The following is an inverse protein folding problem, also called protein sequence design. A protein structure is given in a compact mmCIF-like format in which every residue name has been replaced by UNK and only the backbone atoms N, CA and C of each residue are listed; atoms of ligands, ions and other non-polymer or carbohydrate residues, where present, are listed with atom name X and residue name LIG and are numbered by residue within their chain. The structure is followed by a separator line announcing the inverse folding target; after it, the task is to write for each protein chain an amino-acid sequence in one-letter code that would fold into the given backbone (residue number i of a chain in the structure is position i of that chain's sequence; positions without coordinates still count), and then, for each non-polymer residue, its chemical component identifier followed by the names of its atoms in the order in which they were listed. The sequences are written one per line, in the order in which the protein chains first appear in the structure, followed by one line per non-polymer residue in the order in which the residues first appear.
data_IF_223450423495
#
_entry.id   IF_223450423495
#
_cell.length_a   1.000
_cell.length_b   1.000
_cell.length_c   1.000
_cell.angle_alpha   90.00
_cell.angle_beta   90.00
_cell.angle_gamma   90.00
#
_symmetry.space_group_name_H-M   'P 1'
#
loop_
_entity.id
_entity.type
_entity.pdbx_description
1 polymer ?
#
# COMPACT_ATOMS: atom_id res chain seq x y z
N UNK A 1 -13.74 13.03 -25.83
CA UNK A 1 -12.33 12.06 -25.41
C UNK A 1 -12.49 12.97 -23.56
N UNK A 2 -13.04 12.08 -22.79
CA UNK A 2 -12.96 12.77 -21.28
C UNK A 2 -11.45 12.86 -20.95
N UNK A 3 -11.49 13.81 -20.16
CA UNK A 3 -9.90 14.04 -19.78
C UNK A 3 -9.82 13.01 -18.49
N UNK A 4 -8.72 12.97 -18.24
CA UNK A 4 -8.07 11.90 -17.36
C UNK A 4 -7.55 12.81 -16.31
N UNK A 5 -8.19 12.68 -15.24
CA UNK A 5 -8.17 13.36 -13.75
C UNK A 5 -6.26 13.05 -13.40
N UNK A 6 -5.81 13.95 -13.32
CA UNK A 6 -4.07 13.59 -12.75
C UNK A 6 -4.69 13.39 -11.10
N UNK A 7 -3.50 11.85 -11.12
CA UNK A 7 -3.67 11.34 -9.86
C UNK A 7 -3.63 12.07 -8.88
N UNK A 8 -4.93 11.88 -7.93
CA UNK A 8 -5.10 12.29 -6.60
C UNK A 8 -4.19 12.13 -6.16
N UNK A 9 -3.56 13.26 -5.16
CA UNK A 9 -2.46 13.18 -4.10
C UNK A 9 -2.50 11.81 -3.37
N UNK A 10 -1.64 11.08 -3.18
CA UNK A 10 -2.06 10.04 -2.18
C UNK A 10 -2.25 10.61 -0.48
N UNK A 11 -3.41 10.20 -0.24
CA UNK A 11 -3.91 10.66 1.00
C UNK A 11 -2.87 10.47 2.39
N UNK A 12 -2.84 11.29 3.36
CA UNK A 12 -2.53 11.49 3.98
C UNK A 12 -1.86 9.69 4.47
N UNK A 13 -2.73 8.57 4.87
CA UNK A 13 -2.96 7.33 5.15
C UNK A 13 -2.57 6.73 4.28
N UNK A 14 -2.32 7.00 2.63
CA UNK A 14 -2.09 5.79 1.02
C UNK A 14 -0.64 5.61 0.87
N UNK A 15 -0.54 4.41 0.48
CA UNK A 15 0.84 4.33 0.00
C UNK A 15 1.13 3.98 -1.55
N UNK A 16 1.80 4.80 -2.10
CA UNK A 16 2.06 4.35 -3.37
C UNK A 16 3.11 3.34 -3.84
N UNK A 17 2.14 2.43 -5.00
CA UNK A 17 3.65 1.15 -5.36
C UNK A 17 3.70 1.91 -6.77
N UNK A 18 5.01 2.34 -6.86
CA UNK A 18 5.97 2.94 -7.82
C UNK A 18 7.41 2.47 -7.80
N UNK A 19 8.00 2.13 -9.20
CA UNK A 19 9.53 2.15 -9.27
C UNK A 19 9.73 1.07 -8.62
N UNK A 20 9.08 -0.19 -8.29
CA UNK A 20 9.20 -1.61 -7.86
C UNK A 20 9.54 -1.24 -6.44
N UNK A 21 9.03 -0.03 -5.81
CA UNK A 21 8.69 0.33 -4.35
C UNK A 21 7.88 0.62 -3.70
N UNK A 22 7.24 0.74 -2.02
CA UNK A 22 6.40 1.07 -1.72
C UNK A 22 6.96 2.53 -1.00
N UNK A 23 5.95 3.68 -1.14
CA UNK A 23 6.13 5.14 -1.09
C UNK A 23 5.03 5.69 -0.61
N UNK A 24 5.33 6.05 1.34
CA UNK A 24 6.29 5.99 1.68
C UNK A 24 6.59 4.25 2.35
N UNK A 25 7.94 4.02 2.39
CA UNK A 25 8.05 2.82 2.81
C UNK A 25 7.59 2.88 4.35
N UNK A 26 7.72 3.61 5.06
CA UNK A 26 7.35 3.32 6.56
C UNK A 26 6.10 4.70 6.31
N UNK A 27 5.09 4.24 6.44
CA UNK A 27 3.71 4.87 7.37
C UNK A 27 3.35 5.01 8.20
N UNK A 28 2.78 6.15 9.53
CA UNK A 28 2.89 6.08 10.62
C UNK A 28 1.30 6.02 10.63
N UNK A 29 0.45 5.49 11.04
CA UNK A 29 -1.07 6.04 11.52
C UNK A 29 -1.37 5.95 12.51
N UNK A 30 -2.84 5.95 13.04
CA UNK A 30 -3.61 5.96 14.14
C UNK A 30 -4.01 4.38 14.00
N UNK A 31 -4.86 4.02 15.49
CA UNK A 31 -5.17 2.88 15.30
C UNK A 31 -6.30 3.00 14.56
N UNK A 32 -7.21 2.26 14.09
CA UNK A 32 -8.47 2.46 13.20
C UNK A 32 -8.12 3.45 11.99
N UNK A 33 -7.10 3.65 11.40
CA UNK A 33 -6.74 4.18 10.21
C UNK A 33 -6.91 3.01 9.38
N UNK A 34 -7.97 3.56 8.04
CA UNK A 34 -7.41 2.62 6.63
C UNK A 34 -6.49 3.31 6.25
N UNK A 35 -5.67 2.28 5.49
CA UNK A 35 -4.39 2.57 4.48
C UNK A 35 -4.85 1.91 3.60
N UNK A 36 -4.44 2.60 2.44
CA UNK A 36 -4.66 2.15 1.13
C UNK A 36 -3.53 2.25 0.28
N UNK A 37 -3.06 0.91 -0.33
CA UNK A 37 -1.89 0.89 -1.24
C UNK A 37 -2.49 0.68 -2.82
N UNK A 38 -2.20 1.93 -3.34
CA UNK A 38 -2.54 2.33 -4.82
C UNK A 38 -0.98 1.73 -5.93
N UNK A 39 -1.22 1.20 -6.85
CA UNK A 39 -0.62 0.08 -7.63
C UNK A 39 -0.51 1.23 -8.85
N UNK A 40 0.70 2.30 -9.37
CA UNK A 40 0.89 3.13 -10.04
C UNK A 40 2.09 2.73 -11.26
N UNK A 41 2.55 1.52 -10.84
CA UNK A 41 3.43 0.51 -11.58
C UNK A 41 2.37 -0.24 -12.56
N UNK A 42 3.21 -0.78 -13.90
CA UNK A 42 2.83 -1.47 -14.82
C UNK A 42 2.70 -3.02 -14.14
N UNK A 43 3.41 -3.48 -13.50
CA UNK A 43 3.66 -4.45 -13.34
C UNK A 43 3.28 -4.88 -11.95
N UNK A 44 2.77 -5.94 -12.04
CA UNK A 44 1.84 -6.36 -10.66
C UNK A 44 2.51 -6.59 -9.63
N UNK A 45 1.74 -6.30 -8.32
CA UNK A 45 2.14 -6.11 -7.21
C UNK A 45 1.08 -6.48 -5.80
N UNK A 46 1.61 -7.40 -5.01
CA UNK A 46 0.71 -7.52 -4.17
C UNK A 46 1.13 -6.96 -2.48
N UNK A 47 0.80 -6.72 -1.51
CA UNK A 47 0.57 -6.28 -0.57
C UNK A 47 0.47 -7.08 0.54
N UNK A 48 1.34 -7.94 0.95
CA UNK A 48 1.13 -9.52 1.96
C UNK A 48 1.86 -8.68 3.15
N UNK A 49 1.82 -9.49 4.30
CA UNK A 49 2.30 -9.43 5.54
C UNK A 49 1.47 -9.60 6.96
N UNK A 50 2.78 -9.09 7.95
CA UNK A 50 2.04 -9.39 9.45
C UNK A 50 0.72 -8.15 9.60
N UNK A 51 0.10 -8.90 10.41
CA UNK A 51 -1.37 -8.16 10.98
C UNK A 51 -2.68 -8.88 10.06
N UNK A 52 -2.40 -9.93 9.00
CA UNK A 52 -3.44 -10.23 8.48
C UNK A 52 -3.58 -9.34 6.86
N UNK A 53 -2.55 -8.50 6.90
CA UNK A 53 -1.94 -7.83 4.89
C UNK A 53 -1.99 -9.27 4.22
N UNK A 54 -3.03 -9.33 3.45
CA UNK A 54 -3.27 -10.14 2.58
C UNK A 54 -4.17 -9.58 0.99
N UNK A 55 -3.53 -8.72 0.41
CA UNK A 55 -4.07 -8.41 -1.06
C UNK A 55 -4.42 -9.38 -1.99
N UNK A 56 -5.21 -9.21 -3.23
CA UNK A 56 -5.27 -9.94 -3.89
C UNK A 56 -3.95 -9.46 -5.01
N UNK A 57 -3.99 -9.93 -6.82
CA UNK A 57 -2.68 -9.09 -7.14
C UNK A 57 -3.33 -8.12 -7.93
N UNK A 58 -2.35 -6.87 -7.27
CA UNK A 58 -2.75 -5.56 -8.11
C UNK A 58 -2.22 -5.14 -9.49
N UNK A 59 -2.50 -5.13 -10.28
CA UNK A 59 -2.47 -4.69 -11.89
C UNK A 59 -2.47 -3.16 -11.46
N UNK A 60 -1.55 -2.78 -12.19
CA UNK A 60 -1.48 -1.24 -12.62
C UNK A 60 -3.04 -0.79 -12.58
N UNK A 61 -3.26 0.58 -11.54
CA UNK A 61 -4.36 1.53 -11.35
C UNK A 61 -4.98 0.74 -10.62
N UNK A 62 -5.00 -0.78 -9.85
CA UNK A 62 -5.50 -1.43 -9.05
C UNK A 62 -5.49 -0.75 -7.57
N UNK A 63 -5.89 -1.01 -6.26
CA UNK A 63 -5.67 -0.45 -5.30
C UNK A 63 -6.07 -1.82 -4.11
N UNK A 64 -5.91 -1.37 -2.63
CA UNK A 64 -6.21 -2.39 -1.84
C UNK A 64 -6.46 -2.03 -0.48
N UNK A 65 -7.21 -1.55 0.54
CA UNK A 65 -7.57 -1.11 1.40
C UNK A 65 -7.42 -2.13 2.60
N UNK A 66 -6.73 -1.43 4.14
CA UNK A 66 -6.66 -2.42 4.86
C UNK A 66 -6.96 -1.66 6.04
N UNK A 67 -7.47 -2.29 7.62
CA UNK A 67 -7.91 -0.82 8.60
C UNK A 67 -7.09 -1.90 9.81
N UNK A 68 -6.17 -1.03 10.49
CA UNK A 68 -5.47 -1.93 11.68
C UNK A 68 -6.06 -1.58 13.09
N UNK A 69 -6.56 -2.19 13.37
CA UNK A 69 -7.09 -2.11 14.47
C UNK A 69 -6.04 -2.13 16.11
N UNK A 70 -4.91 -2.84 15.78
CA UNK A 70 -4.40 -2.87 17.06
C UNK A 70 -3.38 -2.15 16.87
N UNK A 71 -2.70 -1.15 18.12
CA UNK A 71 -1.36 -0.51 18.12
C UNK A 71 -0.01 -1.23 18.20
N UNK A 72 1.05 -0.92 16.78
CA UNK A 72 2.05 -2.28 16.52
C UNK A 72 3.13 -1.85 15.07
N UNK A 73 3.82 -2.22 15.08
CA UNK A 73 4.52 -2.39 13.60
C UNK A 73 4.65 -3.67 12.89
N UNK A 74 4.12 -3.21 11.51
CA UNK A 74 3.74 -4.17 10.92
C UNK A 74 4.10 -4.29 9.18
N UNK A 75 5.25 -5.09 9.80
CA UNK A 75 5.65 -5.57 7.99
C UNK A 75 5.10 -6.22 7.33
N UNK A 76 5.33 -5.79 5.94
CA UNK A 76 4.63 -6.38 5.37
C UNK A 76 5.69 -6.39 3.53
N UNK A 77 5.70 -7.09 2.72
CA UNK A 77 6.13 -7.00 1.46
C UNK A 77 5.15 -7.51 0.13
N UNK A 78 6.03 -7.83 -1.97
CA UNK A 78 5.27 -8.41 -2.37
C UNK A 78 5.88 -9.30 -2.61
N UNK A 79 4.52 -10.67 -2.50
CA UNK A 79 5.25 -11.67 -3.16
C UNK A 79 5.82 -11.84 -4.20
N UNK A 80 5.45 -11.10 -5.71
CA UNK A 80 6.27 -11.44 -6.55
C UNK A 80 7.29 -10.58 -6.52
N UNK A 81 7.78 -9.44 -6.02
CA UNK A 81 9.10 -9.10 -5.92
C UNK A 81 9.61 -9.14 -4.73
N UNK A 82 10.33 -9.87 -3.82
CA UNK A 82 10.67 -10.49 -3.08
C UNK A 82 11.54 -9.52 -2.33
N UNK A 83 11.93 -8.58 -2.70
CA UNK A 83 12.78 -7.52 -2.49
C UNK A 83 12.43 -6.23 -2.23
N UNK A 84 11.04 -6.16 -2.55
CA UNK A 84 10.25 -4.94 -2.49
C UNK A 84 9.41 -5.14 -0.79
N UNK A 85 10.12 -4.21 0.59
CA UNK A 85 9.22 -3.98 1.86
C UNK A 85 8.85 -2.69 1.91
N UNK A 86 7.72 -2.99 2.89
CA UNK A 86 7.28 -1.60 3.59
C UNK A 86 6.82 -2.23 5.20
N UNK A 87 6.54 -0.82 5.68
CA UNK A 87 6.00 -0.96 7.19
C UNK A 87 4.87 -0.13 7.89
N UNK A 88 4.00 -0.18 8.10
CA UNK A 88 3.26 0.31 9.44
C UNK A 88 3.51 0.23 10.54
N UNK A 89 3.58 1.58 10.94
CA UNK A 89 3.65 1.62 12.46
C UNK A 89 2.15 2.33 13.10
N UNK A 90 1.21 1.95 13.84
CA UNK A 90 0.63 1.84 14.22
C UNK A 90 0.10 2.62 15.70
N UNK A 91 -0.01 3.98 15.77
CA UNK A 91 0.27 4.44 17.07
C UNK A 91 -1.33 4.37 17.51
#
# INVERSE_FOLDING_TARGET
MAPATPGAPVAANDVAIAGFAFSPSTLTVSKGTEVTWINEDRAPHTVTGAGGLNSPVLKGGDSYSFTFHSAGTFSYGCDIHPFMHGTIVVK
#
